data_IF_221368531424
#
_entry.id   IF_221368531424
#
_cell.length_a   1.000
_cell.length_b   1.000
_cell.length_c   1.000
_cell.angle_alpha   90.00
_cell.angle_beta   90.00
_cell.angle_gamma   90.00
#
_symmetry.space_group_name_H-M   'P 1'
#
loop_
_entity.id
_entity.type
_entity.pdbx_description
1 polymer ?
#
# COMPACT_ATOMS: atom_id res chain seq x y z
N UNK A 1 -35.84 18.29 22.83
CA UNK A 1 -35.10 17.47 22.37
C UNK A 1 -35.33 16.05 22.52
N UNK A 2 -35.18 15.29 21.32
CA UNK A 2 -35.52 14.24 21.68
C UNK A 2 -34.01 13.86 21.73
N UNK A 3 -33.99 13.08 23.25
CA UNK A 3 -32.93 12.38 24.02
C UNK A 3 -32.85 11.01 23.71
N UNK A 4 -33.59 10.78 22.87
CA UNK A 4 -33.93 8.81 22.91
C UNK A 4 -33.01 8.22 21.56
N UNK A 5 -31.94 7.35 22.13
CA UNK A 5 -31.47 6.32 20.95
C UNK A 5 -32.01 5.90 20.53
N UNK A 6 -31.99 5.57 19.40
CA UNK A 6 -32.51 4.76 18.00
C UNK A 6 -32.73 2.94 18.93
N UNK A 7 -33.51 2.14 18.09
CA UNK A 7 -32.84 0.84 18.36
C UNK A 7 -31.45 0.38 17.94
N UNK A 8 -31.21 0.97 16.72
CA UNK A 8 -29.80 0.29 16.38
C UNK A 8 -28.62 1.32 17.13
N UNK A 9 -28.88 2.58 17.51
CA UNK A 9 -27.52 3.11 17.96
C UNK A 9 -27.58 2.65 19.67
N UNK A 10 -28.79 1.94 20.42
CA UNK A 10 -28.51 1.12 21.64
C UNK A 10 -27.96 -0.17 21.42
N UNK A 11 -28.15 -0.79 20.22
CA UNK A 11 -27.58 -2.39 20.39
C UNK A 11 -25.83 -1.95 19.81
N UNK A 12 -25.59 -0.81 18.77
CA UNK A 12 -24.32 -0.66 18.76
C UNK A 12 -23.30 -0.24 20.05
N UNK A 13 -24.51 0.58 21.24
CA UNK A 13 -23.78 1.07 22.24
C UNK A 13 -23.22 -0.18 23.18
N UNK A 14 -24.36 -1.02 23.16
CA UNK A 14 -24.15 -2.26 23.85
C UNK A 14 -22.78 -3.42 23.13
N UNK A 15 -22.75 -3.42 22.13
CA UNK A 15 -21.69 -3.89 21.28
C UNK A 15 -20.48 -3.36 21.21
N UNK A 16 -20.31 -2.03 21.67
CA UNK A 16 -19.10 -1.34 21.94
C UNK A 16 -18.70 -1.66 23.47
N UNK A 17 -19.81 -1.96 23.89
CA UNK A 17 -19.55 -1.95 25.84
C UNK A 17 -19.26 -3.22 26.12
N UNK A 18 -20.00 -4.44 25.15
CA UNK A 18 -19.52 -5.65 25.39
C UNK A 18 -18.30 -6.42 25.32
N UNK A 19 -17.68 -7.32 26.53
CA UNK A 19 -16.14 -8.14 26.63
C UNK A 19 -15.71 -8.36 25.45
N UNK A 20 -14.83 -8.19 25.25
CA UNK A 20 -14.09 -8.28 23.66
C UNK A 20 -12.84 -7.55 22.99
N UNK A 21 -12.49 -7.11 23.94
CA UNK A 21 -11.04 -6.17 23.59
C UNK A 21 -9.54 -7.00 23.54
N UNK A 22 -8.93 -6.80 22.64
CA UNK A 22 -7.28 -7.20 23.27
C UNK A 22 -7.19 -5.75 23.79
N UNK A 23 -6.99 -5.61 24.59
CA UNK A 23 -7.13 -4.90 26.06
C UNK A 23 -4.84 -4.73 26.09
N UNK A 24 -4.19 -4.01 25.65
CA UNK A 24 -2.83 -3.60 25.89
C UNK A 24 -3.56 -2.33 27.35
N UNK A 25 -3.12 -2.38 28.59
CA UNK A 25 -3.17 -2.21 30.03
C UNK A 25 -3.30 -0.24 29.98
N UNK A 26 -4.22 -0.44 30.92
CA UNK A 26 -4.45 0.97 31.62
C UNK A 26 -5.26 1.89 31.42
N UNK A 27 -6.26 1.89 31.00
CA UNK A 27 -7.18 2.65 30.97
C UNK A 27 -8.44 2.23 29.42
N UNK A 28 -9.36 1.77 29.84
CA UNK A 28 -10.32 0.87 29.46
C UNK A 28 -10.80 1.71 27.96
N UNK A 29 -10.15 2.18 27.27
CA UNK A 29 -10.87 2.90 25.69
C UNK A 29 -11.15 1.42 24.75
N UNK A 30 -12.00 0.57 25.29
CA UNK A 30 -12.00 -0.58 23.93
C UNK A 30 -12.43 0.21 22.72
N UNK A 31 -11.52 -0.24 21.94
CA UNK A 31 -11.83 0.02 20.33
C UNK A 31 -12.08 -1.18 19.73
N UNK A 32 -13.16 -1.08 18.76
CA UNK A 32 -13.63 -2.09 17.81
C UNK A 32 -13.90 -1.65 16.61
N UNK A 33 -13.71 -2.42 15.72
CA UNK A 33 -13.34 -1.87 13.64
C UNK A 33 -14.89 -2.00 13.37
N UNK A 34 -15.54 -1.36 12.55
CA UNK A 34 -16.97 -1.33 11.85
C UNK A 34 -16.79 -2.83 11.40
N UNK A 35 -16.11 -3.95 10.87
CA UNK A 35 -16.38 -4.66 10.54
C UNK A 35 -16.44 -5.81 12.01
N UNK A 36 -15.85 -5.62 12.86
CA UNK A 36 -16.17 -6.92 14.25
C UNK A 36 -17.49 -6.05 14.83
N UNK A 37 -17.95 -4.97 15.02
CA UNK A 37 -19.12 -4.13 15.09
C UNK A 37 -20.49 -4.51 14.24
N UNK A 38 -20.70 -4.81 12.66
CA UNK A 38 -21.50 -5.30 11.69
C UNK A 38 -21.71 -6.96 12.34
N UNK A 39 -20.40 -7.68 12.43
CA UNK A 39 -20.70 -9.06 12.71
C UNK A 39 -21.15 -9.56 14.19
N UNK A 40 -21.53 -8.85 14.98
CA UNK A 40 -21.56 -8.77 16.31
C UNK A 40 -23.46 -8.60 16.53
N UNK A 41 -23.56 -7.70 15.18
CA UNK A 41 -24.74 -6.59 15.76
C UNK A 41 -25.80 -7.25 15.10
N UNK A 42 -25.08 -7.73 13.70
CA UNK A 42 -25.84 -8.18 12.56
C UNK A 42 -25.99 -6.80 10.98
N UNK A 43 -25.23 -5.85 11.50
CA UNK A 43 -26.28 -4.50 10.69
C UNK A 43 -25.10 -4.62 9.88
N UNK A 44 -25.23 -3.82 8.81
CA UNK A 44 -24.30 -3.41 7.50
C UNK A 44 -23.57 -2.48 7.99
N UNK A 45 -21.86 -3.16 7.51
CA UNK A 45 -21.07 -1.71 8.04
C UNK A 45 -21.51 -0.36 7.68
N UNK A 46 -21.87 -0.08 6.93
CA UNK A 46 -22.39 1.88 6.55
C UNK A 46 -23.39 1.73 7.31
N UNK A 47 -24.16 1.04 8.30
CA UNK A 47 -25.37 1.67 9.84
C UNK A 47 -24.49 1.13 10.65
N UNK A 48 -23.90 0.64 10.73
CA UNK A 48 -22.46 1.09 12.10
C UNK A 48 -21.63 2.11 11.81
N UNK A 49 -21.24 2.42 10.67
CA UNK A 49 -20.65 3.81 10.96
C UNK A 49 -21.14 5.38 11.03
N UNK A 50 -23.01 5.26 10.38
CA UNK A 50 -23.49 5.92 10.38
C UNK A 50 -24.28 6.28 11.58
N UNK A 51 -24.86 5.15 12.92
CA UNK A 51 -24.84 4.75 13.81
C UNK A 51 -23.64 5.21 14.79
N UNK A 52 -22.34 4.86 14.79
CA UNK A 52 -21.30 4.87 15.62
C UNK A 52 -21.03 6.89 15.64
N UNK A 53 -21.34 7.17 13.79
CA UNK A 53 -20.85 8.89 13.85
C UNK A 53 -21.78 9.12 14.86
N UNK A 54 -22.84 9.31 14.63
CA UNK A 54 -24.43 9.62 15.51
C UNK A 54 -23.92 9.42 16.99
N UNK A 55 -23.57 8.50 17.08
CA UNK A 55 -22.87 8.17 18.73
C UNK A 55 -21.69 9.32 19.37
N UNK A 56 -21.20 9.26 18.52
CA UNK A 56 -19.67 10.15 18.50
C UNK A 56 -19.99 11.41 18.93
N UNK A 57 -21.08 12.21 17.92
CA UNK A 57 -21.88 13.66 17.64
C UNK A 57 -22.39 13.61 19.07
N UNK A 58 -22.92 12.99 19.52
CA UNK A 58 -23.72 12.77 21.05
C UNK A 58 -22.44 12.70 22.22
N UNK A 59 -20.91 12.61 22.17
CA UNK A 59 -20.64 11.93 22.60
C UNK A 59 -20.18 10.78 23.38
N UNK A 60 -21.09 9.76 23.20
CA UNK A 60 -21.10 8.55 23.53
C UNK A 60 -19.81 7.33 23.11
N UNK A 61 -19.20 8.25 22.20
CA UNK A 61 -18.33 7.01 21.40
C UNK A 61 -16.90 8.09 20.79
N UNK A 62 -15.51 7.62 20.73
CA UNK A 62 -14.60 8.16 19.90
C UNK A 62 -14.87 7.43 18.69
N UNK A 63 -14.71 8.14 17.78
CA UNK A 63 -14.13 7.30 16.19
C UNK A 63 -12.47 7.66 15.83
N UNK A 64 -11.83 6.38 15.93
CA UNK A 64 -10.17 6.78 15.16
C UNK A 64 -10.21 5.81 13.81
N UNK A 65 -9.65 7.36 12.68
CA UNK A 65 -9.21 6.24 11.62
C UNK A 65 -7.58 6.19 11.53
N UNK A 66 -7.14 4.70 10.93
CA UNK A 66 -6.03 3.72 11.14
C UNK A 66 -5.85 3.99 9.60
N UNK A 67 -4.85 4.42 9.15
CA UNK A 67 -4.44 4.19 7.97
C UNK A 67 -3.02 3.31 7.64
N UNK A 68 -3.82 1.96 7.07
CA UNK A 68 -2.65 0.76 6.63
C UNK A 68 -1.90 0.91 5.54
N UNK A 69 -0.77 1.22 5.09
CA UNK A 69 -0.12 1.25 3.84
C UNK A 69 1.09 0.39 3.76
N UNK A 70 0.22 -0.40 2.11
CA UNK A 70 0.80 -1.26 1.74
C UNK A 70 1.54 -1.18 0.35
N UNK A 71 3.21 -1.42 0.56
CA UNK A 71 4.02 -1.14 -0.35
C UNK A 71 4.20 -2.83 -1.52
N UNK A 72 3.83 -2.45 -2.89
CA UNK A 72 3.43 -3.95 -3.83
C UNK A 72 4.66 -3.41 -5.12
N UNK A 73 5.28 -4.55 -5.33
CA UNK A 73 6.76 -4.22 -6.52
C UNK A 73 5.13 -3.94 -7.49
N UNK A 74 5.63 -2.89 -8.46
CA UNK A 74 4.94 -2.92 -10.34
C UNK A 74 5.47 -4.03 -10.92
N UNK A 75 4.83 -4.56 -11.94
CA UNK A 75 5.03 -5.07 -12.97
C UNK A 75 6.35 -5.23 -13.80
N UNK A 76 6.84 -4.23 -13.78
CA UNK A 76 8.44 -3.34 -13.66
C UNK A 76 8.76 -3.95 -13.26
N UNK A 77 9.34 -3.54 -11.57
CA UNK A 77 10.15 -3.98 -10.39
C UNK A 77 9.77 -5.32 -10.36
N UNK A 78 8.96 -6.44 -10.54
CA UNK A 78 8.86 -7.91 -10.21
C UNK A 78 10.02 -8.30 -11.29
N UNK A 79 9.59 -7.70 -12.39
CA UNK A 79 10.33 -8.54 -13.77
C UNK A 79 11.95 -8.24 -13.21
N UNK A 80 12.38 -6.55 -12.91
CA UNK A 80 13.69 -5.94 -12.63
C UNK A 80 14.06 -7.16 -11.37
N UNK A 81 13.17 -7.41 -9.95
CA UNK A 81 13.93 -7.99 -9.38
C UNK A 81 14.14 -9.40 -9.50
N UNK A 82 13.52 -10.11 -10.55
CA UNK A 82 13.77 -11.37 -11.16
C UNK A 82 14.84 -11.57 -11.97
N UNK A 83 15.37 -10.87 -12.90
CA UNK A 83 15.90 -10.73 -13.95
C UNK A 83 17.25 -9.59 -13.81
N UNK A 84 17.26 -9.14 -12.90
CA UNK A 84 18.22 -7.98 -12.26
C UNK A 84 18.04 -6.85 -13.07
N UNK A 85 18.81 -5.53 -12.40
CA UNK A 85 18.33 -4.08 -12.96
C UNK A 85 18.82 -3.95 -14.62
N UNK A 86 18.14 -2.86 -15.31
CA UNK A 86 18.76 -2.98 -17.20
C UNK A 86 19.99 -2.29 -17.01
N UNK A 87 20.57 -1.90 -16.16
CA UNK A 87 22.01 -0.78 -16.13
C UNK A 87 23.04 -2.11 -15.72
N UNK A 88 22.35 -2.93 -14.72
CA UNK A 88 23.25 -3.98 -14.54
C UNK A 88 23.41 -5.37 -15.55
N UNK A 89 22.48 -5.43 -16.16
CA UNK A 89 22.43 -6.29 -17.47
C UNK A 89 23.40 -5.29 -18.51
N UNK A 90 23.11 -4.29 -18.50
CA UNK A 90 23.72 -3.59 -19.99
C UNK A 90 24.81 -3.79 -19.72
N UNK A 91 25.47 -3.46 -18.06
CA UNK A 91 27.12 -3.18 -17.95
C UNK A 91 27.55 -4.94 -18.09
N UNK A 92 27.26 -6.07 -17.86
CA UNK A 92 27.68 -7.04 -17.65
C UNK A 92 27.49 -7.37 -19.41
N UNK A 93 26.66 -6.67 -20.72
CA UNK A 93 27.31 -6.91 -21.40
C UNK A 93 28.06 -6.54 -22.06
N UNK A 94 28.18 -5.20 -22.12
CA UNK A 94 29.57 -4.48 -22.42
C UNK A 94 30.40 -5.05 -21.75
N UNK A 95 30.78 -6.09 -20.57
CA UNK A 95 32.24 -6.30 -20.09
C UNK A 95 32.25 -7.69 -21.18
N UNK A 96 31.24 -8.15 -21.59
CA UNK A 96 31.39 -9.14 -22.61
C UNK A 96 31.97 -8.76 -24.04
N UNK A 97 31.60 -7.73 -24.56
CA UNK A 97 31.94 -6.97 -25.50
C UNK A 97 32.48 -5.12 -25.24
N UNK A 98 33.69 -5.10 -25.55
CA UNK A 98 34.65 -4.24 -24.91
C UNK A 98 33.66 -2.79 -25.88
N UNK A 99 33.37 -2.94 -27.15
CA UNK A 99 32.52 -2.15 -28.15
C UNK A 99 31.34 -3.05 -28.36
N UNK A 100 29.78 -2.44 -28.06
CA UNK A 100 28.83 -2.62 -28.74
C UNK A 100 28.07 -1.89 -29.48
N UNK A 101 27.87 -1.96 -30.70
CA UNK A 101 26.76 -1.04 -31.59
C UNK A 101 25.70 -0.52 -31.33
N UNK A 102 24.91 0.56 -30.56
CA UNK A 102 23.90 0.69 -29.75
C UNK A 102 22.51 0.26 -30.40
N UNK A 103 22.61 -0.07 -31.57
CA UNK A 103 21.48 -0.83 -32.46
C UNK A 103 21.47 -2.28 -31.43
N UNK A 104 22.60 -3.06 -31.49
CA UNK A 104 22.34 -4.27 -31.11
C UNK A 104 22.72 -4.17 -29.47
N UNK A 105 22.78 -3.37 -28.93
CA UNK A 105 22.84 -3.08 -27.61
C UNK A 105 21.48 -3.29 -27.38
N UNK A 106 20.35 -2.05 -27.75
CA UNK A 106 19.37 -2.11 -27.71
C UNK A 106 18.63 -3.06 -27.78
N UNK A 107 18.77 -4.14 -28.55
CA UNK A 107 18.15 -5.59 -28.73
C UNK A 107 18.24 -6.34 -28.25
N UNK A 108 19.26 -5.98 -27.21
CA UNK A 108 19.56 -7.22 -26.34
C UNK A 108 18.47 -6.90 -24.53
N UNK A 109 17.36 -5.91 -25.05
CA UNK A 109 16.48 -5.61 -23.83
C UNK A 109 15.25 -6.40 -24.07
N UNK A 110 14.14 -5.77 -23.31
CA UNK A 110 12.77 -6.75 -23.87
C UNK A 110 12.15 -5.36 -24.88
N UNK A 111 12.17 -3.88 -24.49
CA UNK A 111 11.88 -2.85 -25.17
C UNK A 111 12.81 -1.63 -25.03
N UNK A 112 12.67 -0.84 -25.74
CA UNK A 112 13.44 0.51 -26.02
C UNK A 112 13.42 0.89 -24.65
N UNK A 113 12.25 1.28 -23.84
CA UNK A 113 12.58 1.86 -22.79
C UNK A 113 13.05 1.26 -21.66
N UNK A 114 13.63 0.04 -21.40
CA UNK A 114 14.10 -0.35 -20.97
C UNK A 114 15.38 -0.24 -21.18
N UNK A 115 16.08 -0.71 -22.62
CA UNK A 115 17.27 0.06 -22.90
C UNK A 115 17.60 1.15 -22.68
N UNK A 116 17.02 2.37 -22.82
CA UNK A 116 16.95 3.63 -22.61
C UNK A 116 17.42 3.80 -20.93
N UNK A 117 16.58 3.13 -19.76
CA UNK A 117 16.46 2.97 -18.61
C UNK A 117 18.32 2.78 -18.80
N UNK A 118 18.32 1.41 -19.31
CA UNK A 118 20.12 1.22 -18.89
C UNK A 118 21.31 2.24 -19.34
N UNK A 119 20.64 2.43 -20.56
CA UNK A 119 22.11 3.40 -20.94
C UNK A 119 21.93 4.67 -20.06
N UNK A 120 21.01 5.49 -19.87
CA UNK A 120 21.06 6.48 -18.98
C UNK A 120 21.43 6.65 -17.67
N UNK A 121 21.36 5.02 -16.93
CA UNK A 121 22.39 4.88 -15.76
C UNK A 121 23.78 4.73 -15.83
N UNK A 122 23.82 4.00 -16.89
CA UNK A 122 25.01 3.86 -17.53
C UNK A 122 26.12 4.91 -17.59
N UNK A 123 25.73 5.77 -18.44
CA UNK A 123 26.22 7.02 -18.60
C UNK A 123 26.25 8.20 -17.51
N UNK A 124 25.16 8.11 -16.84
CA UNK A 124 25.30 9.22 -15.60
C UNK A 124 26.02 8.26 -14.38
N UNK A 125 26.48 7.19 -14.46
CA UNK A 125 27.93 6.92 -14.23
C UNK A 125 29.00 6.40 -14.84
N UNK A 126 28.93 6.48 -15.03
CA UNK A 126 30.36 6.96 -16.46
C UNK A 126 30.87 5.38 -16.68
N UNK A 127 29.65 4.16 -16.30
CA UNK A 127 30.51 2.98 -16.47
C UNK A 127 30.36 2.68 -18.07
N UNK A 128 29.71 3.34 -19.04
CA UNK A 128 29.84 3.24 -20.42
C UNK A 128 30.14 5.01 -21.04
N UNK A 129 30.39 4.85 -22.61
CA UNK A 129 30.83 6.17 -22.92
C UNK A 129 29.96 5.81 -24.57
N UNK A 130 29.26 6.25 -25.16
CA UNK A 130 29.79 6.39 -26.82
C UNK A 130 31.02 6.86 -27.27
N UNK A 131 31.17 6.46 -28.54
CA UNK A 131 32.60 6.42 -28.85
C UNK A 131 31.99 6.34 -30.15
N UNK A 132 32.37 8.03 -30.73
CA UNK A 132 32.36 8.47 -32.70
C UNK A 132 33.34 6.78 -32.89
N UNK A 133 32.93 6.45 -34.24
CA UNK A 133 33.51 5.96 -35.46
C UNK A 133 35.22 6.76 -35.79
#
# INVERSE_FOLDING_TARGET
>A
MQNELTTTEKSLLLALDSEGCIGIGIGIARFKSPESLSNETGMPEDAVMQSAFMLAQRGFCEIKEEKTLYYKLTREGARYAEKGLPERRGLKLLSHHLHLPLREFKDSFSDENEANIAINWLLRKRWARFEDK
#
